data_IF_672710008807
#
_entry.id   IF_672710008807
#
_cell.length_a   1.000
_cell.length_b   1.000
_cell.length_c   1.000
_cell.angle_alpha   90.00
_cell.angle_beta   90.00
_cell.angle_gamma   90.00
#
_symmetry.space_group_name_H-M   'P 1'
#
loop_
_entity.id
_entity.type
_entity.pdbx_description
1 polymer ?
#
# COMPACT_ATOMS: atom_id res chain seq x y z
N UNK A 1 27.69 -21.22 50.48
CA UNK A 1 25.84 -21.50 50.12
C UNK A 1 25.64 -19.97 49.46
N UNK A 2 26.50 -18.98 49.62
CA UNK A 2 25.74 -17.45 48.89
C UNK A 2 26.04 -17.49 47.79
N UNK A 3 26.86 -17.76 47.18
CA UNK A 3 26.96 -17.85 45.83
C UNK A 3 26.25 -18.79 45.33
N UNK A 4 25.58 -19.63 45.15
CA UNK A 4 24.96 -20.30 44.84
C UNK A 4 23.63 -19.96 44.44
N UNK A 5 23.20 -19.62 45.92
CA UNK A 5 22.07 -18.76 45.92
C UNK A 5 21.81 -17.12 45.37
N UNK A 6 22.72 -16.81 44.59
CA UNK A 6 22.82 -15.78 44.38
C UNK A 6 22.86 -16.12 42.22
N UNK A 7 23.51 -17.42 42.05
CA UNK A 7 23.18 -17.56 40.64
C UNK A 7 21.79 -18.19 40.41
N UNK A 8 21.11 -18.57 41.62
CA UNK A 8 19.43 -18.79 40.97
C UNK A 8 18.78 -17.85 41.22
N UNK A 9 18.70 -16.85 41.67
CA UNK A 9 18.28 -15.82 41.72
C UNK A 9 18.13 -15.27 40.36
N UNK A 10 19.66 -15.07 39.61
CA UNK A 10 19.81 -14.31 38.62
C UNK A 10 18.63 -15.34 37.29
N UNK A 11 19.11 -16.44 37.50
CA UNK A 11 18.42 -17.31 36.39
C UNK A 11 16.81 -17.16 36.67
N UNK A 12 16.32 -16.79 37.55
CA UNK A 12 14.54 -16.21 37.61
C UNK A 12 14.64 -15.24 37.35
N UNK A 13 15.11 -14.32 37.68
CA UNK A 13 15.12 -12.78 36.54
C UNK A 13 15.25 -12.89 35.91
N UNK A 14 16.10 -13.89 35.10
CA UNK A 14 16.45 -13.73 33.42
C UNK A 14 15.07 -14.16 32.52
N UNK A 15 14.40 -15.01 33.46
CA UNK A 15 13.09 -16.18 32.99
C UNK A 15 11.66 -15.07 33.16
N UNK A 16 12.00 -13.96 34.04
CA UNK A 16 10.82 -13.14 33.96
C UNK A 16 10.85 -11.83 33.10
N UNK A 17 11.58 -11.51 31.89
CA UNK A 17 11.84 -10.74 31.12
C UNK A 17 11.18 -11.42 29.70
N UNK A 18 10.40 -12.58 29.43
CA UNK A 18 9.94 -13.67 28.41
C UNK A 18 9.11 -13.39 28.47
N UNK A 19 7.98 -13.05 29.52
CA UNK A 19 6.82 -12.59 28.43
C UNK A 19 6.05 -11.93 27.82
N UNK A 20 6.88 -12.44 26.75
CA UNK A 20 6.54 -11.61 25.47
C UNK A 20 4.76 -11.02 25.41
N UNK A 21 4.36 -10.01 25.38
CA UNK A 21 2.79 -10.28 25.49
C UNK A 21 2.26 -10.77 24.19
N UNK A 22 1.63 -12.05 24.09
CA UNK A 22 0.97 -12.75 22.78
C UNK A 22 -0.05 -11.70 22.59
N UNK A 23 0.10 -10.91 21.45
CA UNK A 23 -0.64 -10.17 20.85
C UNK A 23 -1.59 -11.40 20.25
N UNK A 24 -3.69 -11.22 20.10
CA UNK A 24 -4.27 -12.14 19.62
C UNK A 24 -4.21 -11.60 18.23
N UNK A 25 -4.86 -12.93 17.38
CA UNK A 25 -5.16 -12.73 15.84
C UNK A 25 -5.41 -11.39 15.69
N UNK A 26 -6.69 -10.98 16.23
CA UNK A 26 -7.44 -10.25 16.00
C UNK A 26 -6.60 -8.50 15.78
N UNK A 27 -5.38 -8.47 17.51
CA UNK A 27 -4.87 -7.42 17.36
C UNK A 27 -4.01 -7.16 16.55
N UNK A 28 -3.52 -8.13 16.00
CA UNK A 28 -2.40 -8.19 14.91
C UNK A 28 -2.36 -7.67 13.57
N UNK A 29 -4.09 -8.41 12.90
CA UNK A 29 -4.65 -7.71 12.27
C UNK A 29 -5.57 -6.18 12.60
N UNK A 30 -5.67 -6.01 13.84
CA UNK A 30 -6.28 -4.40 13.57
C UNK A 30 -4.68 -3.54 13.08
N UNK A 31 -3.25 -3.84 13.48
CA UNK A 31 -2.14 -3.60 13.74
C UNK A 31 -1.77 -3.50 11.95
N UNK A 32 -1.94 -4.59 11.23
CA UNK A 32 -1.39 -4.62 9.87
C UNK A 32 -2.79 -3.85 9.26
N UNK A 33 -4.02 -3.64 9.49
CA UNK A 33 -4.25 -2.84 8.62
C UNK A 33 -4.44 -1.53 9.34
N UNK A 34 -4.14 -1.26 10.23
CA UNK A 34 -3.27 0.37 10.66
C UNK A 34 -2.13 0.88 9.69
N UNK A 35 -1.37 -0.24 9.57
CA UNK A 35 0.20 -0.21 8.67
C UNK A 35 -0.26 0.26 7.18
N UNK A 36 -1.29 -0.62 6.51
CA UNK A 36 -1.94 -0.77 5.38
C UNK A 36 -2.35 0.72 5.08
N UNK A 37 -3.49 1.11 5.67
CA UNK A 37 -4.11 2.62 5.53
C UNK A 37 -2.67 3.39 5.38
N UNK A 38 -1.95 3.51 6.73
CA UNK A 38 -0.44 4.71 6.27
C UNK A 38 0.15 4.48 5.50
N UNK A 39 0.49 3.89 4.99
CA UNK A 39 1.01 3.32 3.25
C UNK A 39 0.30 3.80 2.45
N UNK A 40 -1.01 3.31 2.49
CA UNK A 40 -1.78 3.28 1.13
C UNK A 40 -2.72 4.72 0.87
N UNK A 41 -2.67 5.19 2.02
CA UNK A 41 -3.87 6.67 1.87
C UNK A 41 -3.35 7.18 1.16
N UNK A 42 -2.07 7.97 1.41
CA UNK A 42 -1.41 8.58 1.36
C UNK A 42 -1.17 9.03 -0.73
N UNK A 43 -1.11 7.95 -1.79
CA UNK A 43 -1.13 7.35 -3.04
C UNK A 43 -2.32 7.42 -3.14
N UNK A 44 -3.59 6.30 -2.81
CA UNK A 44 -4.22 6.45 -2.80
C UNK A 44 -5.58 7.79 -3.35
N UNK A 45 -6.00 8.76 -2.07
CA UNK A 45 -6.39 9.54 -2.03
C UNK A 45 -5.70 10.64 -2.87
N UNK A 46 -4.64 10.86 -2.62
CA UNK A 46 -3.81 12.00 -3.60
C UNK A 46 -4.12 11.61 -4.99
N UNK A 47 -4.42 10.38 -5.56
CA UNK A 47 -4.00 10.27 -6.91
C UNK A 47 -6.10 10.43 -7.49
N UNK A 48 -6.50 9.96 -6.50
CA UNK A 48 -8.52 10.34 -6.44
C UNK A 48 -8.51 11.57 -6.45
N UNK A 49 -7.94 12.42 -5.75
CA UNK A 49 -8.05 13.99 -5.94
C UNK A 49 -7.59 14.47 -6.93
N UNK A 50 -6.14 13.59 -7.89
CA UNK A 50 -5.54 14.46 -8.81
C UNK A 50 -4.75 15.53 -8.19
N UNK A 51 -3.82 15.03 -6.61
CA UNK A 51 -3.02 15.90 -6.58
C UNK A 51 -1.75 15.20 -5.68
N UNK A 52 -1.45 13.62 -6.49
CA UNK A 52 -0.20 12.85 -5.94
C UNK A 52 0.79 13.34 -6.09
N UNK A 53 1.14 14.07 -7.71
CA UNK A 53 2.55 14.59 -7.57
C UNK A 53 2.64 16.11 -7.17
N UNK A 54 1.54 16.65 -6.59
CA UNK A 54 1.71 17.55 -5.79
C UNK A 54 2.24 17.61 -4.54
N UNK A 55 1.78 16.49 -3.89
CA UNK A 55 2.00 16.18 -2.21
C UNK A 55 2.47 15.25 -2.09
N UNK A 56 3.45 14.42 -3.29
CA UNK A 56 4.10 13.64 -2.83
C UNK A 56 5.57 13.90 -3.37
N UNK A 57 6.58 14.85 -2.56
CA UNK A 57 7.91 14.67 -3.13
C UNK A 57 8.37 13.06 -3.29
N UNK A 58 9.42 13.77 -4.69
CA UNK A 58 10.27 12.69 -5.49
C UNK A 58 11.64 13.24 -4.67
N UNK A 59 12.26 12.08 -3.93
CA UNK A 59 14.02 12.16 -3.41
C UNK A 59 15.11 10.87 -4.40
N UNK A 60 15.66 11.57 -3.92
CA UNK A 60 17.02 10.89 -5.56
C UNK A 60 17.88 10.89 -4.50
N UNK A 61 18.87 9.41 -4.89
CA UNK A 61 20.37 9.44 -4.81
C UNK A 61 21.16 10.69 -5.65
N UNK A 62 22.35 10.94 -5.02
CA UNK A 62 23.46 11.85 -5.87
C UNK A 62 23.37 11.25 -7.00
N UNK A 63 23.65 9.93 -7.38
CA UNK A 63 24.02 9.32 -8.79
C UNK A 63 22.40 9.41 -9.69
N UNK A 64 21.39 9.60 -9.57
CA UNK A 64 20.36 9.27 -10.19
C UNK A 64 20.39 9.91 -11.56
N UNK A 65 20.03 9.09 -12.90
CA UNK A 65 19.97 9.93 -13.98
C UNK A 65 18.86 9.70 -14.60
N UNK A 66 18.31 10.56 -15.37
CA UNK A 66 17.24 11.20 -15.95
C UNK A 66 16.64 11.81 -14.99
N UNK A 67 15.10 12.30 -15.35
CA UNK A 67 13.94 12.60 -14.33
C UNK A 67 13.14 11.28 -13.51
N UNK A 68 13.84 11.44 -12.72
CA UNK A 68 13.17 10.64 -11.40
C UNK A 68 11.76 10.80 -11.54
N UNK A 69 11.22 11.85 -11.50
CA UNK A 69 9.45 12.47 -11.46
C UNK A 69 8.79 11.04 -12.76
N UNK A 70 9.50 11.08 -13.41
CA UNK A 70 8.90 9.78 -14.50
C UNK A 70 8.60 8.36 -14.29
N UNK A 71 9.06 8.11 -13.21
CA UNK A 71 8.96 6.70 -12.89
C UNK A 71 8.27 6.86 -11.53
N UNK A 72 8.83 7.31 -10.67
CA UNK A 72 8.15 7.31 -9.34
C UNK A 72 6.59 7.02 -8.99
N UNK A 73 5.53 7.69 -9.50
CA UNK A 73 4.20 7.85 -9.43
C UNK A 73 3.47 6.55 -10.12
N UNK A 74 4.13 6.18 -11.01
CA UNK A 74 3.35 4.80 -11.44
C UNK A 74 3.82 3.75 -10.74
N UNK A 75 5.16 3.44 -9.91
CA UNK A 75 5.62 2.70 -9.00
C UNK A 75 5.23 2.88 -7.97
N UNK A 76 4.96 4.30 -7.59
CA UNK A 76 3.71 3.92 -6.33
C UNK A 76 2.62 3.23 -6.02
N UNK A 77 2.04 4.13 -7.13
CA UNK A 77 0.72 3.34 -7.14
C UNK A 77 0.69 1.65 -7.79
N UNK A 78 1.36 1.69 -8.47
CA UNK A 78 1.40 0.15 -8.79
C UNK A 78 1.69 -0.61 -7.54
N UNK A 79 2.72 -0.63 -7.39
CA UNK A 79 3.23 -1.59 -5.76
C UNK A 79 2.30 -1.32 -4.80
N UNK A 80 1.35 0.32 -4.72
CA UNK A 80 0.56 0.29 -3.44
C UNK A 80 -0.50 -0.54 -3.88
N UNK A 81 -1.41 -0.93 -5.12
CA UNK A 81 -2.13 -1.43 -5.26
C UNK A 81 -1.89 -3.07 -5.29
N UNK A 82 -0.70 -3.56 -5.96
CA UNK A 82 -0.71 -4.72 -5.97
C UNK A 82 -0.44 -5.48 -4.48
N UNK A 83 0.33 -4.38 -3.32
CA UNK A 83 -0.02 -4.94 -1.96
C UNK A 83 -1.20 -4.77 -1.47
N UNK A 84 -2.49 -4.00 -2.04
CA UNK A 84 -3.48 -4.30 -1.19
C UNK A 84 -4.79 -4.69 -2.10
N UNK A 85 -4.44 -5.21 -2.96
CA UNK A 85 -5.38 -5.71 -3.74
C UNK A 85 -6.08 -7.06 -2.95
N UNK A 86 -5.57 -8.06 -2.26
CA UNK A 86 -6.03 -9.09 -2.05
C UNK A 86 -6.95 -8.71 -0.80
N UNK A 87 -6.27 -7.51 -0.12
CA UNK A 87 -7.32 -7.04 1.13
C UNK A 87 -8.91 -6.54 0.33
N UNK A 88 -8.99 -6.14 -0.91
CA UNK A 88 -9.57 -5.19 -1.92
C UNK A 88 -10.35 -6.07 -2.49
N UNK A 89 -10.15 -7.31 -2.51
CA UNK A 89 -10.95 -8.65 -3.08
C UNK A 89 -12.03 -9.68 -2.46
N UNK A 90 -11.51 -9.20 -1.03
CA UNK A 90 -12.54 -9.67 -0.41
C UNK A 90 -13.96 -8.69 -0.31
N UNK A 91 -15.26 -9.69 0.15
CA UNK A 91 -16.50 -9.24 0.66
C UNK A 91 -16.83 -8.12 1.09
N UNK A 92 -18.05 -7.35 1.04
CA UNK A 92 -18.40 -6.28 1.73
C UNK A 92 -18.65 -7.00 2.60
N UNK A 93 -18.49 -6.18 4.12
CA UNK A 93 -19.19 -6.41 5.21
C UNK A 93 -19.40 -5.00 6.05
N UNK A 94 -20.29 -4.96 7.43
CA UNK A 94 -20.67 -4.00 8.03
C UNK A 94 -19.16 -3.92 8.98
N UNK A 95 -18.18 -4.71 9.00
CA UNK A 95 -16.92 -4.12 10.15
C UNK A 95 -16.07 -2.81 9.75
N UNK A 96 -15.94 -1.95 10.71
CA UNK A 96 -15.09 -1.19 10.19
C UNK A 96 -14.06 -1.28 9.38
N UNK A 97 -13.60 -2.41 9.17
CA UNK A 97 -12.44 -2.98 7.86
C UNK A 97 -13.02 -3.10 6.86
N UNK A 98 -14.84 -3.34 6.51
CA UNK A 98 -15.62 -3.78 5.26
C UNK A 98 -15.66 -2.04 4.85
N UNK A 99 -16.25 -0.87 5.49
CA UNK A 99 -16.14 -0.07 5.25
C UNK A 99 -15.25 1.07 5.07
N UNK A 100 -14.05 0.62 5.53
CA UNK A 100 -12.56 1.04 4.65
C UNK A 100 -12.09 0.32 3.29
N UNK A 101 -12.20 -0.74 3.44
CA UNK A 101 -12.40 -1.43 2.09
C UNK A 101 -12.83 -0.71 1.51
N UNK A 102 -14.30 -0.93 1.41
CA UNK A 102 -15.37 0.21 0.23
C UNK A 102 -14.66 1.59 0.11
N UNK A 103 -14.30 2.57 0.80
CA UNK A 103 -13.43 3.48 0.83
C UNK A 103 -12.44 3.72 -0.02
N UNK A 104 -12.05 2.37 0.01
CA UNK A 104 -10.50 2.37 -0.70
C UNK A 104 -10.83 2.04 -2.72
N UNK A 105 -11.70 1.02 -2.52
CA UNK A 105 -12.39 0.68 -3.72
C UNK A 105 -12.53 2.26 -4.78
N UNK A 106 -13.46 2.90 -4.04
CA UNK A 106 -14.00 4.14 -4.22
C UNK A 106 -12.84 4.90 -4.83
N UNK A 107 -11.73 5.28 -3.99
CA UNK A 107 -10.68 5.87 -4.15
C UNK A 107 -9.88 4.99 -5.19
N UNK A 108 -10.09 4.13 -5.35
CA UNK A 108 -8.59 3.59 -6.09
C UNK A 108 -9.49 3.73 -7.54
N UNK A 109 -10.73 3.58 -7.77
CA UNK A 109 -11.24 3.48 -9.28
C UNK A 109 -11.35 4.87 -9.78
N UNK A 110 -11.71 5.85 -8.77
CA UNK A 110 -11.57 7.04 -9.64
C UNK A 110 -10.01 7.86 -9.72
N UNK A 111 -8.94 7.00 -8.45
CA UNK A 111 -7.31 7.70 -9.01
C UNK A 111 -6.94 7.03 -9.94
N UNK A 112 -7.51 5.19 -10.60
CA UNK A 112 -7.17 5.38 -12.07
C UNK A 112 -7.44 5.87 -13.10
N UNK A 113 -8.55 6.02 -12.85
CA UNK A 113 -9.20 7.50 -14.19
C UNK A 113 -8.33 8.45 -13.94
N UNK A 114 -8.16 9.25 -13.38
CA UNK A 114 -7.09 10.45 -13.56
C UNK A 114 -5.73 10.01 -13.56
N UNK A 115 -5.22 8.48 -13.55
CA UNK A 115 -3.28 8.12 -13.53
C UNK A 115 -4.03 8.13 -15.15
N UNK A 116 -4.98 7.56 -16.16
CA UNK A 116 -4.93 7.77 -17.40
C UNK A 116 -5.30 8.71 -18.14
N UNK A 117 -5.73 9.71 -17.49
CA UNK A 117 -6.30 10.61 -17.92
C UNK A 117 -4.99 11.61 -18.68
N UNK A 118 -5.52 12.20 -20.08
CA UNK A 118 -4.12 13.48 -20.24
C UNK A 118 -4.22 14.53 -19.86
N UNK A 119 -5.48 15.08 -19.75
CA UNK A 119 -5.91 16.02 -18.50
C UNK A 119 -5.88 15.94 -17.39
N UNK A 120 -5.80 14.90 -16.69
CA UNK A 120 -5.51 15.05 -15.37
C UNK A 120 -3.73 15.49 -14.50
N UNK A 121 -3.90 16.43 -13.84
CA UNK A 121 -2.49 16.93 -13.26
C UNK A 121 -1.72 15.37 -12.83
N UNK A 122 -2.27 14.26 -12.49
CA UNK A 122 -1.51 13.19 -12.06
C UNK A 122 -1.66 12.05 -13.28
N UNK A 123 -1.67 12.20 -14.41
CA UNK A 123 -1.40 11.40 -15.43
C UNK A 123 -0.01 10.62 -15.64
N UNK A 124 -0.34 9.47 -15.06
CA UNK A 124 1.17 8.65 -15.42
C UNK A 124 1.29 8.38 -16.01
N UNK A 125 3.10 8.23 -16.02
CA UNK A 125 3.75 7.41 -17.19
C UNK A 125 3.59 6.25 -17.47
N UNK A 126 3.33 5.71 -18.76
CA UNK A 126 3.45 4.20 -18.78
C UNK A 126 4.23 4.21 -20.19
N UNK A 127 4.69 5.12 -20.59
CA UNK A 127 5.68 4.68 -22.11
C UNK A 127 6.87 5.41 -22.40
N UNK A 128 7.20 6.70 -21.61
CA UNK A 128 8.94 7.28 -21.22
C UNK A 128 9.30 6.46 -20.83
N UNK A 129 10.71 5.96 -20.65
CA UNK A 129 11.51 4.86 -19.76
C UNK A 129 11.33 3.48 -19.70
N UNK A 130 12.20 3.11 -19.37
CA UNK A 130 12.12 1.44 -19.74
C UNK A 130 11.53 0.62 -18.14
N UNK A 131 11.48 1.77 -16.99
CA UNK A 131 10.89 1.56 -15.50
C UNK A 131 9.28 1.42 -16.18
N UNK A 132 8.82 2.18 -16.37
CA UNK A 132 7.36 2.10 -17.00
C UNK A 132 6.77 0.61 -16.98
N UNK A 133 7.94 -0.09 -17.37
CA UNK A 133 6.82 -1.51 -17.89
C UNK A 133 6.81 -2.46 -17.06
N UNK A 134 7.99 -2.53 -15.62
CA UNK A 134 7.60 -2.98 -14.35
C UNK A 134 7.14 -2.66 -13.89
N UNK A 135 6.29 -1.26 -13.46
CA UNK A 135 5.64 -0.57 -12.55
C UNK A 135 4.11 -0.98 -13.17
N UNK A 136 3.58 -0.89 -14.59
CA UNK A 136 2.30 -1.27 -15.11
C UNK A 136 2.65 -2.82 -14.76
N UNK A 137 3.33 -4.19 -14.63
CA UNK A 137 3.07 -5.31 -14.20
C UNK A 137 3.02 -5.22 -13.13
N UNK A 138 3.48 -4.32 -11.92
CA UNK A 138 2.01 -4.31 -10.34
C UNK A 138 0.60 -4.16 -10.57
N UNK A 139 0.77 -3.07 -11.10
CA UNK A 139 -0.90 -2.74 -11.36
C UNK A 139 -1.46 -4.14 -12.31
N UNK A 140 -0.86 -4.35 -13.19
CA UNK A 140 -1.51 -5.76 -13.71
C UNK A 140 -1.74 -6.78 -12.81
N UNK A 141 -0.56 -6.75 -12.02
CA UNK A 141 -1.11 -8.01 -10.46
C UNK A 141 -2.23 -7.71 -10.01
N UNK A 142 -2.11 -6.23 -9.66
CA UNK A 142 -3.13 -5.95 -8.74
C UNK A 142 -4.82 -6.38 -9.58
N UNK A 143 -5.28 -5.79 -11.10
CA UNK A 143 -6.02 -6.56 -11.54
C UNK A 143 -6.17 -7.57 -11.60
N UNK A 144 -5.48 -8.97 -11.44
CA UNK A 144 -5.47 -9.98 -11.43
C UNK A 144 -5.79 -10.58 -10.35
N UNK A 145 -4.92 -9.90 -9.03
CA UNK A 145 -5.51 -10.67 -7.40
C UNK A 145 -6.92 -10.20 -7.31
N UNK A 146 -7.42 -8.57 -7.83
CA UNK A 146 -9.13 -8.60 -7.24
C UNK A 146 -9.73 -7.46 -8.77
N UNK A 147 -10.42 -8.40 -9.41
CA UNK A 147 -10.46 -8.22 -11.23
C UNK A 147 -11.90 -7.33 -10.63
N UNK A 148 -13.12 -8.35 -9.65
CA UNK A 148 -14.28 -7.92 -9.73
C UNK A 148 -13.70 -6.53 -8.62
N UNK A 149 -13.07 -5.81 -8.04
CA UNK A 149 -12.96 -4.83 -7.18
C UNK A 149 -12.46 -3.80 -7.54
N UNK A 150 -11.24 -4.06 -8.80
CA UNK A 150 -10.35 -3.27 -9.56
C UNK A 150 -10.53 -2.83 -11.47
N UNK A 151 -10.93 -4.06 -11.86
CA UNK A 151 -10.94 -4.15 -13.19
C UNK A 151 -12.08 -3.98 -13.66
N UNK A 152 -12.98 -5.05 -13.33
CA UNK A 152 -14.48 -5.29 -13.66
C UNK A 152 -14.96 -3.79 -13.49
N UNK A 153 -15.27 -2.71 -12.17
CA UNK A 153 -15.77 -1.76 -12.79
C UNK A 153 -15.56 -0.38 -13.23
N UNK A 154 -14.10 -0.77 -13.89
CA UNK A 154 -13.62 1.00 -14.93
C UNK A 154 -14.60 0.60 -16.04
N UNK A 155 -14.73 2.26 -16.42
CA UNK A 155 -15.06 2.45 -17.49
C UNK A 155 -14.43 1.96 -18.68
N UNK A 156 -14.66 2.07 -20.21
CA UNK A 156 -13.92 1.64 -21.12
C UNK A 156 -12.93 2.48 -21.69
N UNK A 157 -13.40 3.55 -21.28
CA UNK A 157 -11.93 4.51 -21.39
C UNK A 157 -10.31 4.39 -21.02
N UNK A 158 -10.81 4.02 -19.53
CA UNK A 158 -10.11 4.22 -18.31
C UNK A 158 -9.19 2.50 -18.83
N UNK A 159 -9.82 1.93 -19.70
CA UNK A 159 -9.80 0.48 -19.59
C UNK A 159 -8.77 0.12 -21.07
N UNK A 160 -8.59 1.59 -21.83
CA UNK A 160 -8.20 1.74 -22.97
C UNK A 160 -6.32 2.12 -22.98
#
# INVERSE_FOLDING_TARGET
MKRKILFILFCICSFSSMVASKRTGAQDRELWVKYLCRIASPVIDNLAKGTLEANMPVETGKNFYGNPRDVTYLEAVGRTLAGIAPGLALPDDNTEEGKLRKSFRTSVLKGLKNGVSPESPDCLNFTRNYQPTVDAAYLAQAFLRAPKALWEPLDTLTKQ
#
